data_IF_758376206074
#
_entry.id   IF_758376206074
#
_cell.length_a   1.000
_cell.length_b   1.000
_cell.length_c   1.000
_cell.angle_alpha   90.00
_cell.angle_beta   90.00
_cell.angle_gamma   90.00
#
_symmetry.space_group_name_H-M   'P 1'
#
loop_
_entity.id
_entity.type
_entity.pdbx_description
1 polymer ?
#
# COMPACT_ATOMS: atom_id res chain seq x y z
N UNK A 1 -21.16 -7.83 -40.16
CA UNK A 1 -21.01 -6.43 -40.05
C UNK A 1 -20.76 -5.89 -38.73
N UNK A 2 -20.21 -6.10 -37.63
CA UNK A 2 -21.20 -5.44 -36.49
C UNK A 2 -19.40 -5.56 -35.38
N UNK A 3 -18.71 -4.73 -35.88
CA UNK A 3 -17.38 -4.50 -34.99
C UNK A 3 -17.05 -2.89 -35.51
N UNK A 4 -18.31 -1.93 -35.32
CA UNK A 4 -17.84 -0.42 -34.63
C UNK A 4 -18.36 0.53 -34.18
N UNK A 5 -18.63 -0.15 -33.30
CA UNK A 5 -19.95 0.76 -32.19
C UNK A 5 -19.15 0.43 -30.51
N UNK A 6 -18.47 0.33 -29.79
CA UNK A 6 -17.57 0.14 -28.95
C UNK A 6 -16.19 0.55 -28.52
N UNK A 7 -15.98 2.01 -29.00
CA UNK A 7 -14.32 2.36 -28.94
C UNK A 7 -14.74 3.93 -28.28
N UNK A 8 -16.29 4.75 -28.78
CA UNK A 8 -16.77 6.00 -28.61
C UNK A 8 -16.90 6.43 -27.23
N UNK A 9 -17.67 5.23 -25.89
CA UNK A 9 -17.96 5.06 -24.92
C UNK A 9 -17.17 5.21 -23.69
N UNK A 10 -15.76 5.10 -24.29
CA UNK A 10 -14.08 5.44 -23.22
C UNK A 10 -14.24 6.53 -22.96
N UNK A 11 -14.31 7.88 -24.19
CA UNK A 11 -13.76 9.15 -24.22
C UNK A 11 -14.19 9.54 -22.87
N UNK A 12 -15.29 9.32 -22.26
CA UNK A 12 -16.11 10.23 -21.29
C UNK A 12 -15.90 10.22 -19.48
N UNK A 13 -15.07 9.31 -19.68
CA UNK A 13 -14.55 8.71 -17.84
C UNK A 13 -13.04 9.43 -17.88
N UNK A 14 -12.73 10.61 -19.09
CA UNK A 14 -11.06 10.73 -18.60
C UNK A 14 -11.59 12.49 -17.74
N UNK A 15 -13.20 13.18 -18.36
CA UNK A 15 -13.35 14.08 -17.95
C UNK A 15 -13.61 13.95 -15.74
N UNK A 16 -14.23 12.91 -15.37
CA UNK A 16 -14.53 12.89 -13.80
C UNK A 16 -13.12 12.83 -12.65
N UNK A 17 -11.92 12.31 -13.38
CA UNK A 17 -10.99 12.67 -12.35
C UNK A 17 -10.73 14.29 -11.81
N UNK A 18 -11.05 14.68 -11.29
CA UNK A 18 -11.02 15.92 -10.44
C UNK A 18 -9.84 14.57 -9.37
N UNK A 19 -8.89 15.30 -9.60
CA UNK A 19 -7.64 14.72 -8.99
C UNK A 19 -7.88 15.06 -7.57
N UNK A 20 -8.46 13.95 -6.57
CA UNK A 20 -8.47 14.06 -5.25
C UNK A 20 -7.05 14.62 -4.80
N UNK A 21 -6.79 16.03 -4.48
CA UNK A 21 -5.73 16.24 -3.85
C UNK A 21 -5.21 15.81 -2.09
N UNK A 22 -4.66 14.75 -1.98
CA UNK A 22 -4.60 14.10 -0.95
C UNK A 22 -3.44 15.25 -0.08
N UNK A 23 -3.22 15.25 0.95
CA UNK A 23 -2.21 16.28 1.83
C UNK A 23 -1.27 15.58 1.81
N UNK A 24 -0.32 16.80 1.86
CA UNK A 24 1.71 16.48 1.07
C UNK A 24 1.90 14.74 2.07
N UNK A 25 2.73 14.17 1.06
CA UNK A 25 2.91 12.89 1.90
C UNK A 25 4.35 13.32 3.03
N UNK A 26 4.38 14.13 3.66
CA UNK A 26 5.21 14.53 4.31
C UNK A 26 5.81 13.31 5.77
N UNK A 27 4.34 12.46 5.97
CA UNK A 27 4.48 11.54 7.33
C UNK A 27 5.61 10.55 6.31
N UNK A 28 5.68 9.90 5.03
CA UNK A 28 6.06 9.26 4.48
C UNK A 28 7.61 9.63 4.31
N UNK A 29 8.32 10.97 4.62
CA UNK A 29 9.82 11.15 4.90
C UNK A 29 10.48 10.58 3.68
N UNK A 30 11.64 10.33 4.02
CA UNK A 30 12.42 9.73 3.07
C UNK A 30 12.47 8.22 2.47
N UNK A 31 10.91 7.97 2.86
CA UNK A 31 10.86 6.23 2.27
C UNK A 31 9.79 6.90 1.56
N UNK A 32 9.49 7.82 1.04
CA UNK A 32 8.02 8.45 0.03
C UNK A 32 8.67 7.59 -1.33
N UNK A 33 10.16 7.66 -1.90
CA UNK A 33 10.70 6.80 -2.93
C UNK A 33 10.80 5.91 -2.74
N UNK A 34 10.76 4.96 -2.13
CA UNK A 34 11.25 3.36 -1.78
C UNK A 34 10.20 2.87 -2.43
N UNK A 35 10.45 1.57 -3.02
CA UNK A 35 9.29 0.49 -3.94
C UNK A 35 9.49 -0.59 -3.23
N UNK A 36 8.22 -1.01 -2.49
CA UNK A 36 8.06 -2.49 -1.39
C UNK A 36 8.46 -3.51 -2.52
N UNK A 37 9.18 -4.38 -2.48
CA UNK A 37 9.51 -5.90 -3.17
C UNK A 37 9.21 -6.70 -2.81
N UNK A 38 8.43 -7.77 -2.87
CA UNK A 38 7.65 -8.79 -2.08
C UNK A 38 8.68 -9.89 -2.22
N UNK A 39 9.07 -10.53 -1.34
CA UNK A 39 9.21 -12.16 -1.41
C UNK A 39 8.90 -13.01 -1.36
N UNK A 40 8.00 -13.04 -1.10
CA UNK A 40 6.59 -14.28 -1.30
C UNK A 40 5.56 -14.66 -2.01
N UNK A 41 5.12 -15.45 -2.34
CA UNK A 41 3.92 -15.29 -3.34
C UNK A 41 2.34 -15.51 -2.32
N UNK A 42 1.16 -14.48 -2.85
CA UNK A 42 -0.01 -14.06 -2.07
C UNK A 42 0.27 -13.37 -0.82
N UNK A 43 -0.80 -13.21 -0.12
CA UNK A 43 -0.87 -12.31 0.92
C UNK A 43 -0.35 -12.73 2.10
N UNK A 44 0.25 -11.92 2.99
CA UNK A 44 0.98 -12.38 3.83
C UNK A 44 -0.10 -12.18 5.21
N UNK A 45 -0.14 -13.21 6.32
CA UNK A 45 -1.47 -13.36 6.89
C UNK A 45 -0.47 -13.02 8.38
N UNK A 46 -0.23 -12.02 8.80
CA UNK A 46 0.50 -11.57 10.14
C UNK A 46 -0.40 -12.08 11.24
N UNK A 47 -2.03 -11.84 11.41
CA UNK A 47 -2.26 -12.29 12.48
C UNK A 47 -2.66 -14.05 12.51
N UNK A 48 -1.91 -14.99 11.51
CA UNK A 48 -2.46 -16.42 11.31
C UNK A 48 -0.98 -16.67 11.64
N UNK A 49 0.18 -16.55 11.27
CA UNK A 49 1.35 -16.84 11.03
C UNK A 49 2.06 -16.06 11.94
N UNK A 50 1.89 -15.72 13.53
CA UNK A 50 2.59 -15.41 14.20
C UNK A 50 4.25 -16.24 14.55
N UNK A 51 3.97 -17.32 13.96
CA UNK A 51 5.47 -18.17 14.13
C UNK A 51 7.02 -17.67 13.44
N UNK A 52 7.29 -17.20 14.30
CA UNK A 52 8.46 -16.40 13.67
C UNK A 52 8.73 -14.87 14.18
N UNK A 53 7.78 -14.25 14.84
CA UNK A 53 8.04 -13.21 15.25
C UNK A 53 8.35 -12.47 16.26
N UNK A 54 9.27 -11.91 17.03
CA UNK A 54 9.98 -11.81 18.63
C UNK A 54 9.05 -10.82 18.97
N UNK A 55 9.08 -11.06 20.59
CA UNK A 55 7.97 -9.94 21.30
C UNK A 55 7.90 -8.66 20.76
N UNK A 56 8.55 -8.03 20.72
CA UNK A 56 8.94 -6.87 19.90
C UNK A 56 8.51 -7.15 18.83
N UNK A 57 8.63 -7.23 17.91
CA UNK A 57 7.63 -6.97 16.53
C UNK A 57 6.33 -7.43 16.61
N UNK A 58 5.89 -8.64 17.63
CA UNK A 58 4.56 -8.44 17.87
C UNK A 58 3.62 -7.21 18.60
N UNK A 59 4.40 -6.83 19.36
CA UNK A 59 3.85 -5.66 20.19
C UNK A 59 4.02 -4.17 18.92
N UNK A 60 4.97 -4.15 18.07
CA UNK A 60 5.01 -3.15 17.47
C UNK A 60 3.91 -3.08 16.69
N UNK A 61 3.44 -4.25 15.87
CA UNK A 61 2.37 -5.20 15.36
C UNK A 61 0.96 -4.80 15.61
N UNK A 62 0.93 -4.96 17.37
CA UNK A 62 -0.37 -4.34 17.78
C UNK A 62 -0.87 -3.37 18.17
N UNK A 63 0.93 -2.58 18.74
CA UNK A 63 0.47 -1.02 18.60
C UNK A 63 0.03 -0.87 17.00
N UNK A 64 0.41 -0.64 16.02
CA UNK A 64 0.01 -0.67 14.43
C UNK A 64 -1.25 -0.68 14.02
N UNK A 65 -2.05 -2.26 14.41
CA UNK A 65 -3.33 -2.37 14.59
C UNK A 65 -4.26 -1.19 15.36
N UNK A 66 -3.84 -0.92 16.27
CA UNK A 66 -4.59 -0.15 17.36
C UNK A 66 -4.63 1.41 16.93
N UNK A 67 -3.51 1.74 16.23
CA UNK A 67 -4.09 3.08 15.83
C UNK A 67 -4.98 2.93 14.67
N UNK A 68 -5.12 2.50 14.26
CA UNK A 68 -6.30 2.94 13.02
C UNK A 68 -6.99 1.86 12.95
N UNK A 69 -8.50 2.79 12.63
CA UNK A 69 -9.38 1.47 12.31
C UNK A 69 -9.56 0.92 10.88
N UNK A 70 -9.55 -0.33 11.31
CA UNK A 70 -9.87 -1.34 9.68
C UNK A 70 -8.21 -1.30 9.62
N UNK A 71 -7.18 -1.35 10.41
CA UNK A 71 -6.11 -1.78 9.88
C UNK A 71 -5.55 -3.38 9.42
N UNK A 72 -6.40 -4.33 9.33
CA UNK A 72 -6.18 -5.34 8.53
C UNK A 72 -7.03 -5.75 7.04
N UNK A 73 -7.50 -4.40 7.10
CA UNK A 73 -8.03 -4.55 5.66
C UNK A 73 -7.08 -2.98 4.81
N UNK A 74 -6.34 -2.20 5.50
CA UNK A 74 -5.26 -1.20 4.99
C UNK A 74 -4.28 -2.11 4.61
N UNK A 75 -3.75 -2.63 5.71
CA UNK A 75 -2.78 -3.93 5.34
C UNK A 75 -2.61 -4.89 4.12
N UNK A 76 -3.92 -5.29 4.03
CA UNK A 76 -4.15 -6.18 2.36
C UNK A 76 -4.25 -5.05 1.42
N UNK A 77 -4.82 -4.07 1.30
CA UNK A 77 -4.52 -2.79 0.64
C UNK A 77 -3.17 -2.36 0.14
N UNK A 78 -2.34 -2.35 1.48
CA UNK A 78 -1.28 -2.13 1.22
C UNK A 78 -0.63 -3.24 0.90
N UNK A 79 -0.42 -4.32 1.24
CA UNK A 79 0.29 -5.26 0.62
C UNK A 79 -0.55 -5.99 -0.93
N UNK A 80 -1.60 -5.69 -1.58
CA UNK A 80 -2.15 -6.15 -2.93
C UNK A 80 -1.40 -4.56 -4.27
N UNK A 81 -0.87 -3.41 -3.41
CA UNK A 81 -0.44 -2.39 -3.94
C UNK A 81 0.71 -2.57 -4.04
N UNK A 82 1.49 -3.26 -3.50
CA UNK A 82 3.05 -3.29 -3.59
C UNK A 82 3.09 -4.65 -4.42
N UNK A 83 3.23 -3.59 -5.84
CA UNK A 83 3.37 -4.52 -6.44
C UNK A 83 4.38 -4.56 -7.54
N UNK A 84 5.58 -4.23 -6.72
CA UNK A 84 7.52 -4.02 -7.30
C UNK A 84 7.65 -2.77 -7.89
N UNK A 85 6.85 -1.89 -8.68
CA UNK A 85 6.55 -1.02 -9.39
C UNK A 85 6.34 0.25 -8.38
N UNK A 86 5.43 0.61 -7.62
CA UNK A 86 5.12 1.39 -7.29
C UNK A 86 5.75 2.16 -6.09
N UNK A 87 6.60 3.19 -5.76
CA UNK A 87 6.62 4.14 -4.42
C UNK A 87 5.78 3.67 -3.28
N UNK A 88 6.09 3.74 -2.05
CA UNK A 88 5.30 4.02 -0.85
C UNK A 88 4.24 4.93 -0.92
N UNK A 89 4.92 6.33 -1.31
CA UNK A 89 3.71 7.75 -1.77
C UNK A 89 2.91 7.04 -2.90
N UNK A 90 3.01 6.17 -3.74
CA UNK A 90 1.93 6.01 -4.98
C UNK A 90 1.08 5.05 -4.37
N UNK A 91 1.55 3.85 -3.53
CA UNK A 91 1.14 3.15 -2.57
C UNK A 91 -0.07 3.79 -1.94
N UNK A 92 0.23 4.79 -1.06
CA UNK A 92 -0.90 5.66 0.04
C UNK A 92 -1.46 6.01 -0.60
N UNK A 93 -0.93 6.85 -1.94
CA UNK A 93 -2.43 7.21 -2.53
C UNK A 93 -3.59 5.79 -3.37
N UNK A 94 -2.79 4.77 -3.34
CA UNK A 94 -3.75 3.87 -3.90
C UNK A 94 -4.60 3.38 -2.94
N UNK A 95 -3.80 3.21 -1.82
CA UNK A 95 -4.75 2.89 -0.61
C UNK A 95 -5.87 3.94 -0.05
N UNK A 96 -5.59 4.97 -0.12
CA UNK A 96 -6.26 6.47 0.03
C UNK A 96 -7.92 6.35 -0.72
N UNK A 97 -7.21 5.80 -2.30
CA UNK A 97 -8.42 5.63 -3.21
C UNK A 97 -9.34 4.58 -3.16
N UNK A 98 -8.60 3.66 -2.43
CA UNK A 98 -9.51 2.41 -2.51
C UNK A 98 -10.55 2.77 -0.87
N UNK A 99 -9.76 2.70 0.03
CA UNK A 99 -10.29 2.81 1.62
C UNK A 99 -11.17 4.07 2.06
N UNK A 100 -10.77 4.75 0.99
CA UNK A 100 -11.59 6.53 1.43
C UNK A 100 -10.74 7.09 2.74
N UNK A 101 -9.57 6.51 3.23
CA UNK A 101 -8.70 6.94 4.29
C UNK A 101 -7.09 7.45 3.80
N UNK A 102 -6.92 8.38 4.02
CA UNK A 102 -5.78 8.70 4.35
C UNK A 102 -4.85 8.49 4.91
N UNK A 103 -3.98 7.60 5.21
CA UNK A 103 -3.19 7.10 6.11
C UNK A 103 -1.76 6.67 6.16
N UNK A 104 -0.69 7.25 5.69
CA UNK A 104 0.61 7.60 4.66
C UNK A 104 1.55 6.96 5.59
N UNK A 105 1.13 7.07 7.19
CA UNK A 105 2.20 6.83 8.33
C UNK A 105 2.09 5.36 8.35
N UNK A 106 0.77 4.89 8.27
CA UNK A 106 0.03 3.53 8.15
C UNK A 106 1.26 2.23 7.55
N UNK A 107 1.40 3.00 6.42
CA UNK A 107 1.84 2.56 5.23
C UNK A 107 3.28 2.18 5.13
N UNK A 108 4.01 3.36 5.66
CA UNK A 108 5.69 3.31 5.92
C UNK A 108 5.65 2.26 6.73
N UNK A 109 4.96 2.07 8.31
CA UNK A 109 5.44 1.35 9.60
C UNK A 109 4.91 0.01 9.01
N UNK A 110 3.65 0.02 8.10
CA UNK A 110 3.69 -1.66 7.54
C UNK A 110 4.51 -1.99 6.95
N UNK A 111 4.89 -1.41 6.06
CA UNK A 111 6.38 -1.47 4.97
C UNK A 111 7.53 -2.23 5.68
N UNK A 112 7.81 -1.14 6.88
CA UNK A 112 8.89 -1.33 7.47
C UNK A 112 8.71 -2.05 8.27
N UNK A 113 7.63 -3.06 9.08
CA UNK A 113 7.55 -4.11 9.53
C UNK A 113 7.78 -5.49 8.67
N UNK A 114 7.22 -5.37 7.72
CA UNK A 114 7.40 -6.49 6.33
C UNK A 114 8.63 -6.51 6.35
N UNK A 115 9.55 -5.36 5.66
CA UNK A 115 10.76 -5.89 5.62
C UNK A 115 11.73 -6.39 6.61
N UNK A 116 11.41 -5.77 8.16
CA UNK A 116 12.27 -6.24 9.12
C UNK A 116 11.73 -7.88 9.76
N UNK A 117 10.75 -8.42 9.00
CA UNK A 117 10.37 -9.37 9.02
C UNK A 117 10.67 -10.68 7.67
N UNK A 118 11.44 -9.59 6.58
CA UNK A 118 11.79 -10.46 5.42
C UNK A 118 10.96 -10.76 4.28
N UNK A 119 9.46 -10.07 4.42
CA UNK A 119 8.54 -10.78 3.82
C UNK A 119 8.74 -9.63 2.53
N UNK A 120 9.21 -8.52 3.02
CA UNK A 120 9.27 -7.44 1.45
C UNK A 120 10.91 -7.31 1.81
N UNK A 121 11.60 -6.28 0.99
CA UNK A 121 12.26 -5.28 0.55
C UNK A 121 11.57 -4.03 0.30
N UNK A 122 12.55 -3.04 0.76
CA UNK A 122 12.52 -1.29 0.38
C UNK A 122 13.43 -1.52 -0.53
N UNK A 123 13.42 -0.89 -1.65
CA UNK A 123 14.37 -0.41 -2.63
C UNK A 123 14.51 0.82 -3.12
N UNK A 124 15.27 1.85 -2.83
CA UNK A 124 15.21 3.16 -3.40
C UNK A 124 14.71 3.02 -4.86
N UNK A 125 13.59 3.72 -5.88
CA UNK A 125 13.26 4.19 -7.31
C UNK A 125 14.56 4.74 -7.88
N UNK A 126 15.25 3.90 -8.57
CA UNK A 126 16.49 3.98 -9.98
C UNK A 126 15.90 4.35 -11.18
N UNK A 127 14.73 5.16 -11.44
CA UNK A 127 13.57 5.58 -12.76
C UNK A 127 14.42 6.74 -13.32
#
# INVERSE_FOLDING_TARGET
SAGQFALEELSCLDDAAGAVEWPPLEELGAAAGLVPQRRVPGPIALGMDATGMSAAQDERYRALRERVPDADLLGVLVQYWSDNHRTLAEVAEMVALESGRWEPDFVRDYCALLADLGWIELREDLS
#
